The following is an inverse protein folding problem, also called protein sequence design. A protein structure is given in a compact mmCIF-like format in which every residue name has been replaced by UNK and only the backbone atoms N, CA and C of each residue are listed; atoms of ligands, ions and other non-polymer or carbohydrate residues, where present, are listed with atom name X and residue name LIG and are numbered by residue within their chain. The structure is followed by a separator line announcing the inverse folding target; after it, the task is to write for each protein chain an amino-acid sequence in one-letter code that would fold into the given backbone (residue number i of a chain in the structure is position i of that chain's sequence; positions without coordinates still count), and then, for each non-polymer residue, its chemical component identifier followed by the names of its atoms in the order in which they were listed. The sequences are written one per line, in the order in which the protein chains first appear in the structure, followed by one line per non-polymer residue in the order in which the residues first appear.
data_IF_100669537632
#
_entry.id   IF_100669537632
#
_cell.length_a   1.000
_cell.length_b   1.000
_cell.length_c   1.000
_cell.angle_alpha   90.00
_cell.angle_beta   90.00
_cell.angle_gamma   90.00
#
_symmetry.space_group_name_H-M   'P 1'
#
loop_
_entity.id
_entity.type
_entity.pdbx_description
1 polymer ?
#
# COMPACT_ATOMS: atom_id res chain seq x y z
N UNK A 1 4.77 -21.14 -6.40
CA UNK A 1 3.72 -19.42 -5.86
C UNK A 1 4.96 -19.13 -5.09
N UNK A 2 5.25 -18.09 -5.43
CA UNK A 2 5.73 -17.13 -4.49
C UNK A 2 5.05 -16.22 -2.93
N UNK A 3 5.70 -16.77 -2.00
CA UNK A 3 4.74 -16.25 -0.80
C UNK A 3 4.49 -15.13 -0.48
N UNK A 4 3.42 -14.72 -0.15
CA UNK A 4 3.09 -13.19 0.58
C UNK A 4 3.79 -12.87 1.56
N UNK A 5 4.21 -11.89 2.37
CA UNK A 5 4.84 -11.55 3.38
C UNK A 5 3.75 -10.31 3.70
N UNK A 6 4.46 -10.24 4.85
CA UNK A 6 3.23 -9.12 5.74
C UNK A 6 4.39 -8.11 6.26
N UNK A 7 4.96 -7.36 6.34
CA UNK A 7 5.56 -6.08 6.91
C UNK A 7 5.64 -5.32 7.74
N UNK A 8 5.20 -5.71 9.14
CA UNK A 8 4.92 -5.02 10.18
C UNK A 8 5.75 -3.60 10.70
N UNK A 9 7.13 -3.61 10.04
CA UNK A 9 7.97 -2.85 10.69
C UNK A 9 7.56 -1.59 9.81
N UNK A 10 6.93 -1.44 9.01
CA UNK A 10 6.07 -0.55 7.95
C UNK A 10 4.75 -0.34 7.82
N UNK A 11 4.49 0.48 8.80
CA UNK A 11 2.94 0.85 9.57
C UNK A 11 2.96 2.51 9.10
N UNK A 12 1.64 2.32 8.03
CA UNK A 12 0.97 3.46 7.64
C UNK A 12 -0.27 3.73 8.15
N UNK A 13 -0.21 5.07 9.17
CA UNK A 13 -1.04 5.09 10.25
C UNK A 13 -2.28 5.84 8.93
N UNK A 14 -1.96 6.87 8.21
CA UNK A 14 -3.32 7.47 7.59
C UNK A 14 -3.43 7.07 6.40
N UNK A 15 -4.79 6.96 6.74
CA UNK A 15 -5.08 6.19 5.40
C UNK A 15 -5.08 6.68 3.82
N UNK A 16 -5.40 8.33 4.18
CA UNK A 16 -5.81 9.29 3.16
C UNK A 16 -4.06 9.48 2.13
N UNK A 17 -2.77 9.74 3.63
CA UNK A 17 -1.59 9.88 3.07
C UNK A 17 -0.78 8.66 2.33
N UNK A 18 -1.28 7.22 2.79
CA UNK A 18 -1.38 5.81 1.82
C UNK A 18 -1.83 6.13 0.78
N UNK A 19 -2.98 6.13 0.11
CA UNK A 19 -3.69 6.32 -0.99
C UNK A 19 -3.12 7.32 -1.75
N UNK A 20 -2.43 8.90 -1.51
CA UNK A 20 -2.37 9.58 -2.27
C UNK A 20 -0.50 9.08 -2.62
N UNK A 21 0.44 8.55 -1.82
CA UNK A 21 1.57 8.09 -1.85
C UNK A 21 1.55 6.76 -2.54
N UNK A 22 0.65 6.31 -2.94
CA UNK A 22 0.42 4.75 -3.56
C UNK A 22 0.53 5.25 -5.35
N UNK A 23 -0.28 6.57 -4.97
CA UNK A 23 -0.95 7.28 -6.18
C UNK A 23 0.80 7.72 -6.86
N UNK A 24 1.55 8.38 -6.28
CA UNK A 24 2.89 8.92 -6.37
C UNK A 24 3.21 8.00 -7.00
N UNK A 25 3.46 6.55 -6.46
CA UNK A 25 4.19 5.30 -7.36
C UNK A 25 3.80 5.07 -8.23
N UNK A 26 2.21 5.51 -9.02
CA UNK A 26 1.91 5.33 -10.34
C UNK A 26 0.84 4.05 -9.74
N UNK A 27 0.32 4.36 -8.68
CA UNK A 27 -0.79 2.89 -8.28
C UNK A 27 -1.96 3.60 -8.33
N UNK A 28 -2.69 4.62 -8.72
CA UNK A 28 -3.82 4.86 -8.32
C UNK A 28 -5.02 4.58 -8.51
N UNK A 29 -5.33 3.34 -8.51
CA UNK A 29 -6.71 2.53 -8.44
C UNK A 29 -6.58 1.12 -7.49
N UNK A 30 -7.19 1.77 -6.39
CA UNK A 30 -6.85 0.74 -5.33
C UNK A 30 -8.97 0.67 -5.01
N UNK A 31 -8.83 -0.80 -4.40
CA UNK A 31 -9.93 -0.82 -3.61
C UNK A 31 -10.25 -1.44 -2.28
N UNK A 32 -10.99 -0.78 -1.68
CA UNK A 32 -11.10 -0.76 -0.19
C UNK A 32 -12.60 -1.81 0.63
N UNK A 33 -12.16 -2.37 1.08
CA UNK A 33 -13.13 -3.05 2.50
C UNK A 33 -12.85 -3.54 3.37
N UNK A 34 -13.44 -4.58 4.10
CA UNK A 34 -12.99 -5.37 5.67
C UNK A 34 -11.95 -5.92 5.22
N UNK A 35 -12.08 -7.05 4.40
CA UNK A 35 -11.46 -8.31 4.25
C UNK A 35 -11.72 -8.42 2.84
N UNK A 36 -10.93 -7.90 1.87
CA UNK A 36 -10.47 -7.88 0.49
C UNK A 36 -9.54 -9.11 0.21
N UNK A 37 -10.01 -10.75 -0.66
CA UNK A 37 -9.09 -11.29 -1.12
C UNK A 37 -8.27 -11.17 -1.91
N UNK A 38 -7.07 -11.45 -1.98
CA UNK A 38 -5.81 -11.36 -2.77
C UNK A 38 -5.59 -12.42 -3.68
N UNK A 39 -5.34 -11.80 -5.19
CA UNK A 39 -5.18 -12.98 -5.85
C UNK A 39 -3.59 -13.21 -6.34
N UNK A 40 -3.17 -14.55 -6.62
CA UNK A 40 -2.29 -14.43 -7.58
C UNK A 40 -1.68 -14.37 -8.79
N UNK A 41 -0.71 -14.03 -9.72
CA UNK A 41 -0.88 -13.86 -11.10
C UNK A 41 -1.34 -14.80 -11.82
N UNK A 42 -1.76 -16.15 -11.31
CA UNK A 42 -2.48 -16.96 -12.00
C UNK A 42 -3.97 -16.99 -11.73
N UNK A 43 -4.53 -15.84 -11.29
CA UNK A 43 -5.78 -15.43 -10.44
C UNK A 43 -6.11 -16.38 -9.48
N UNK A 44 -4.79 -17.28 -8.85
CA UNK A 44 -5.56 -18.21 -7.81
C UNK A 44 -5.84 -17.22 -6.53
N UNK A 45 -6.83 -17.58 -5.64
CA UNK A 45 -6.88 -16.61 -4.43
C UNK A 45 -6.16 -17.05 -3.43
N UNK A 46 -5.64 -16.20 -2.59
CA UNK A 46 -4.57 -16.40 -1.91
C UNK A 46 -5.51 -15.80 -0.29
N UNK A 47 -5.00 -16.86 0.61
CA UNK A 47 -5.52 -16.99 2.01
C UNK A 47 -5.31 -15.68 3.11
N UNK A 48 -4.50 -14.84 2.08
CA UNK A 48 -4.45 -13.32 2.83
C UNK A 48 -5.25 -12.41 2.19
N UNK A 49 -5.67 -11.76 3.35
CA UNK A 49 -6.72 -10.32 3.28
C UNK A 49 -6.01 -8.95 3.28
N UNK A 50 -6.48 -8.08 2.72
CA UNK A 50 -6.79 -6.86 3.04
C UNK A 50 -7.75 -5.66 2.87
N UNK A 51 -7.31 -4.86 3.41
CA UNK A 51 -8.55 -3.76 3.66
C UNK A 51 -8.32 -2.62 2.84
N UNK A 52 -6.67 -2.71 2.25
CA UNK A 52 -6.72 -1.82 0.49
C UNK A 52 -6.27 -2.61 -0.39
N UNK A 53 -6.20 -2.94 -1.41
CA UNK A 53 -5.77 -3.55 -2.17
C UNK A 53 -5.79 -2.67 -3.59
N UNK A 54 -4.16 -3.00 -4.33
CA UNK A 54 -3.98 -2.82 -5.93
C UNK A 54 -3.79 -3.69 -6.60
N UNK A 55 -4.80 -4.17 -7.50
CA UNK A 55 -5.02 -5.63 -8.35
C UNK A 55 -3.81 -5.33 -9.58
N UNK A 56 -3.83 -6.92 -8.96
CA UNK A 56 -2.46 -7.15 -10.49
C UNK A 56 -2.39 -6.48 -11.76
N UNK A 57 -3.80 -5.93 -12.34
CA UNK A 57 -4.02 -5.52 -13.46
C UNK A 57 -3.54 -4.10 -13.70
N UNK A 58 -3.32 -3.28 -12.73
CA UNK A 58 -2.67 -1.68 -12.56
C UNK A 58 -0.79 -2.16 -12.35
N UNK A 59 -0.60 -3.13 -11.50
CA UNK A 59 0.85 -3.41 -11.36
C UNK A 59 1.62 -3.77 -12.61
N UNK A 60 1.14 -5.22 -13.08
CA UNK A 60 1.99 -6.00 -14.54
C UNK A 60 1.38 -7.56 -14.65
N UNK A 61 1.64 -7.57 -15.84
CA UNK A 61 0.70 -9.09 -16.13
C UNK A 61 1.77 -9.94 -15.31
N UNK A 62 2.82 -9.91 -14.62
CA UNK A 62 3.74 -10.85 -14.31
C UNK A 62 3.26 -10.97 -12.57
N UNK A 63 2.68 -9.57 -12.16
CA UNK A 63 2.31 -9.51 -10.57
C UNK A 63 0.96 -10.13 -9.87
N UNK A 64 1.15 -10.07 -8.33
CA UNK A 64 -0.19 -10.50 -7.67
C UNK A 64 -0.54 -9.31 -7.39
N UNK A 65 -1.61 -9.38 -6.61
CA UNK A 65 -2.30 -8.40 -5.94
C UNK A 65 -1.47 -7.49 -5.07
N UNK A 66 -1.61 -6.12 -4.76
CA UNK A 66 -0.59 -5.84 -3.48
C UNK A 66 -1.38 -5.38 -2.42
N UNK A 67 -1.60 -6.08 -1.20
CA UNK A 67 -2.32 -5.61 -0.17
C UNK A 67 -2.11 -4.73 0.98
N UNK A 68 -3.04 -3.96 1.05
CA UNK A 68 -2.26 -3.14 3.04
C UNK A 68 -3.79 -3.54 4.25
N UNK A 69 -3.18 -4.56 4.91
CA UNK A 69 -3.97 -5.14 6.04
C UNK A 69 -3.71 -4.35 7.35
N UNK A 70 -4.90 -3.66 7.88
CA UNK A 70 -5.44 -2.69 8.27
C UNK A 70 -4.73 -3.54 10.15
N UNK A 71 -4.55 -2.54 11.20
CA UNK A 71 -3.69 -2.99 12.10
C UNK A 71 -4.24 -2.06 13.14
N UNK A 72 -3.77 -2.32 14.88
CA UNK A 72 -4.14 -1.41 15.28
C UNK A 72 -3.13 0.21 14.84
N UNK A 73 -1.97 -0.28 14.84
CA UNK A 73 -0.49 0.57 14.10
C UNK A 73 -0.70 1.55 12.58
N UNK A 74 -1.71 0.95 12.48
CA UNK A 74 -2.19 1.32 10.62
C UNK A 74 -2.09 0.24 10.04
N UNK A 75 -1.74 0.68 8.61
CA UNK A 75 -2.11 -0.06 7.33
C UNK A 75 -0.54 -1.03 7.52
N UNK A 76 -0.34 -2.04 7.07
CA UNK A 76 0.73 -2.79 6.76
C UNK A 76 1.00 -3.40 5.45
N UNK A 77 2.10 -3.56 4.67
CA UNK A 77 1.87 -4.11 3.08
C UNK A 77 1.65 -5.47 3.34
N UNK A 78 1.03 -6.31 2.74
CA UNK A 78 0.79 -7.26 2.11
C UNK A 78 1.39 -7.53 0.43
N UNK A 79 2.54 -8.22 0.56
CA UNK A 79 3.36 -8.30 -0.63
C UNK A 79 3.84 -9.92 -0.99
N UNK A 80 3.61 -9.94 -2.43
CA UNK A 80 4.38 -11.34 -2.39
C UNK A 80 6.07 -11.71 -2.80
N UNK A 81 6.95 -12.07 -2.28
CA UNK A 81 8.02 -12.08 -2.60
C UNK A 81 8.88 -11.86 -3.63
N UNK A 82 7.90 -12.08 -4.61
CA UNK A 82 8.44 -11.88 -6.17
C UNK A 82 8.21 -10.78 -6.49
N UNK A 83 6.98 -9.72 -6.08
CA UNK A 83 7.06 -8.40 -6.18
C UNK A 83 7.53 -7.27 -5.08
N UNK A 84 7.66 -7.88 -4.33
CA UNK A 84 8.90 -7.67 -3.28
C UNK A 84 9.78 -7.10 -4.48
N UNK A 85 10.61 -7.76 -4.95
CA UNK A 85 12.25 -7.90 -5.72
C UNK A 85 12.17 -7.14 -6.63
N UNK A 86 10.85 -6.98 -7.42
CA UNK A 86 10.37 -6.70 -8.79
C UNK A 86 9.93 -5.42 -8.68
N UNK A 87 8.97 -5.24 -8.09
CA UNK A 87 8.13 -3.78 -8.37
C UNK A 87 9.58 -2.73 -8.02
N UNK A 88 9.56 -1.71 -8.82
CA UNK A 88 10.33 -0.28 -8.86
C UNK A 88 11.53 -1.08 -9.09
N UNK A 89 12.27 -2.23 -9.50
CA UNK A 89 13.28 -3.00 -9.20
C UNK A 89 13.80 -3.41 -7.80
N UNK A 90 12.79 -3.51 -6.50
CA UNK A 90 12.68 -4.04 -5.49
C UNK A 90 12.85 -2.40 -4.44
N UNK A 91 12.48 -1.52 -5.22
CA UNK A 91 12.32 0.01 -4.38
C UNK A 91 11.59 0.81 -4.05
N UNK A 92 10.24 -0.42 -4.57
CA UNK A 92 8.28 -0.06 -3.99
C UNK A 92 8.77 0.52 -2.92
N UNK A 93 9.19 -0.42 -1.67
CA UNK A 93 8.43 0.14 -0.22
C UNK A 93 9.35 1.01 0.25
N UNK A 94 10.70 1.61 -0.75
CA UNK A 94 11.44 3.00 0.14
C UNK A 94 10.69 3.61 -0.46
N UNK A 95 10.19 3.83 -1.74
CA UNK A 95 9.51 4.77 -2.30
C UNK A 95 8.46 5.11 -1.70
N UNK A 96 7.37 3.98 -1.41
CA UNK A 96 6.27 4.49 -1.09
C UNK A 96 6.32 4.87 0.52
N UNK A 97 7.39 4.65 1.35
CA UNK A 97 7.56 5.18 2.32
C UNK A 97 8.09 6.68 2.31
N UNK A 98 8.84 7.52 1.11
CA UNK A 98 9.22 8.63 1.39
C UNK A 98 8.20 9.36 0.72
N UNK A 99 7.39 8.76 -0.21
CA UNK A 99 6.10 9.73 -0.42
C UNK A 99 5.29 9.90 0.61
N UNK A 100 5.08 8.53 1.14
CA UNK A 100 3.85 8.87 2.60
C UNK A 100 4.61 9.77 3.50
N UNK A 101 5.43 9.68 3.78
CA UNK A 101 6.25 11.03 5.16
C UNK A 101 6.34 12.27 4.30
N UNK A 102 6.17 12.71 3.05
CA UNK A 102 5.78 13.78 2.42
C UNK A 102 4.44 13.99 2.68
N UNK A 103 3.54 12.94 2.06
CA UNK A 103 2.10 13.41 2.08
C UNK A 103 1.81 13.29 3.92
N UNK A 104 2.00 12.98 4.58
CA UNK A 104 1.99 12.78 5.66
C UNK A 104 2.60 14.20 6.62
N UNK A 105 3.56 14.78 6.24
CA UNK A 105 4.75 16.50 6.67
C UNK A 105 3.05 17.61 6.01
N UNK A 106 3.02 17.29 4.95
CA UNK A 106 1.86 18.30 4.06
C UNK A 106 0.48 18.41 4.63
N UNK A 107 0.11 16.95 5.21
CA UNK A 107 -1.02 17.32 6.00
C UNK A 107 -1.04 17.83 7.69
N UNK A 108 0.09 17.53 8.08
CA UNK A 108 0.41 17.82 9.20
C UNK A 108 0.50 19.81 9.19
N UNK A 109 1.12 20.24 8.43
CA UNK A 109 1.54 21.74 7.93
C UNK A 109 -0.04 22.69 7.56
N UNK A 110 -0.95 21.67 6.51
CA UNK A 110 -2.18 21.53 6.97
C UNK A 110 -3.31 22.64 7.86
N UNK A 111 -3.15 21.20 9.15
CA UNK A 111 -3.83 21.30 10.08
C UNK A 111 -3.12 22.51 10.87
N UNK A 112 -1.57 22.58 10.91
CA UNK A 112 -1.40 23.24 11.64
C UNK A 112 -1.84 25.13 11.37
N UNK A 113 -1.84 25.34 9.93
CA UNK A 113 -2.53 26.45 9.05
C UNK A 113 -3.88 26.37 10.08
N UNK A 114 -4.25 25.92 9.51
CA UNK A 114 -6.14 25.88 10.01
C UNK A 114 -6.54 26.15 11.31
N UNK A 115 -5.60 25.71 12.29
CA UNK A 115 -5.99 25.21 13.77
C UNK A 115 -5.56 27.16 14.15
N UNK A 116 -4.63 27.76 13.57
CA UNK A 116 -3.87 29.16 13.83
C UNK A 116 -5.09 30.53 12.98
N UNK A 117 -6.02 30.33 12.01
CA UNK A 117 -6.54 31.09 11.82
C UNK A 117 -8.07 31.02 12.19
N UNK A 118 -8.39 30.11 12.86
CA UNK A 118 -9.73 30.66 13.88
C UNK A 118 -9.67 30.74 15.32
#
# INVERSE_FOLDING_TARGET
MSKYMTFTDTAFKDRECLLNALKECGYAETEEGEALSLYGYQGDRRPETAQIVVRRKFIGSASNDLGFQKTENGYVPVISEFDRRTMMQGKFLINLRTNYNLKSAEKLARNLRGTLHQ
#
